data_IF_249048120475
#
_entry.id   IF_249048120475
#
_cell.length_a   1.000
_cell.length_b   1.000
_cell.length_c   1.000
_cell.angle_alpha   90.00
_cell.angle_beta   90.00
_cell.angle_gamma   90.00
#
_symmetry.space_group_name_H-M   'P 1'
#
loop_
_entity.id
_entity.type
_entity.pdbx_description
1 polymer ?
#
# COMPACT_ATOMS: atom_id res chain seq x y z
N UNK A 1 21.88 -25.82 14.27
CA UNK A 1 21.98 -24.44 13.98
C UNK A 1 20.62 -24.12 12.93
N UNK A 2 19.97 -22.86 13.60
CA UNK A 2 18.66 -22.12 12.87
C UNK A 2 19.60 -21.62 11.54
N UNK A 3 19.15 -22.47 10.23
CA UNK A 3 19.82 -21.36 9.21
C UNK A 3 18.93 -20.09 8.88
N UNK A 4 19.08 -19.20 8.78
CA UNK A 4 18.43 -18.44 8.54
C UNK A 4 17.64 -18.30 7.01
N UNK A 5 16.19 -18.02 6.82
CA UNK A 5 15.49 -17.92 5.47
C UNK A 5 16.28 -17.31 4.35
N UNK A 6 16.94 -17.39 3.50
CA UNK A 6 17.56 -16.73 2.45
C UNK A 6 16.61 -16.25 1.42
N UNK A 7 16.38 -14.94 1.20
CA UNK A 7 15.59 -14.75 0.14
C UNK A 7 16.08 -13.75 -0.39
N UNK A 8 16.13 -13.85 -1.97
CA UNK A 8 16.77 -12.92 -3.12
C UNK A 8 15.98 -12.67 -4.02
N UNK A 9 15.82 -11.43 -4.52
CA UNK A 9 15.02 -10.77 -5.73
C UNK A 9 15.38 -11.08 -6.56
N UNK A 10 14.65 -11.60 -7.83
CA UNK A 10 15.31 -12.36 -8.98
C UNK A 10 14.28 -12.09 -9.81
N UNK A 11 14.42 -11.14 -11.32
CA UNK A 11 13.89 -10.50 -12.34
C UNK A 11 13.81 -11.87 -13.95
N UNK A 12 13.08 -12.05 -14.44
CA UNK A 12 13.00 -13.08 -15.19
C UNK A 12 12.54 -11.79 -16.45
N UNK A 13 13.72 -11.82 -17.22
CA UNK A 13 13.27 -11.27 -19.02
C UNK A 13 13.72 -12.06 -20.12
N UNK A 14 12.84 -12.56 -20.84
CA UNK A 14 12.57 -13.83 -21.78
C UNK A 14 12.98 -15.17 -20.67
N UNK A 15 13.91 -15.74 -21.65
CA UNK A 15 14.47 -17.35 -20.64
C UNK A 15 15.43 -16.77 -20.07
N UNK A 16 16.11 -15.54 -19.93
CA UNK A 16 17.00 -15.58 -18.88
C UNK A 16 16.44 -14.68 -17.34
N UNK A 17 16.80 -15.43 -16.48
CA UNK A 17 16.56 -15.57 -14.93
C UNK A 17 17.74 -14.48 -13.86
N UNK A 18 17.89 -12.69 -14.29
CA UNK A 18 18.22 -12.54 -13.46
C UNK A 18 18.51 -12.21 -12.32
N UNK A 19 19.37 -12.52 -11.05
CA UNK A 19 19.61 -12.27 -10.09
C UNK A 19 20.38 -11.13 -9.13
N UNK A 20 19.87 -10.29 -8.77
CA UNK A 20 20.05 -8.38 -8.79
C UNK A 20 21.27 -8.74 -7.61
N UNK A 21 21.40 -9.27 -6.80
CA UNK A 21 22.42 -9.63 -5.64
C UNK A 21 23.12 -10.89 -5.84
N UNK A 22 23.10 -11.50 -7.15
CA UNK A 22 23.63 -12.84 -7.35
C UNK A 22 25.18 -12.86 -6.69
N UNK A 23 26.23 -12.02 -6.39
CA UNK A 23 27.76 -11.92 -5.60
C UNK A 23 26.72 -12.47 -4.08
N UNK A 24 26.18 -11.94 -3.35
CA UNK A 24 25.62 -12.12 -1.79
C UNK A 24 25.14 -13.19 -1.90
N UNK A 25 24.49 -13.86 -2.86
CA UNK A 25 24.04 -14.93 -2.98
C UNK A 25 24.73 -15.92 -2.84
N UNK A 26 25.67 -15.78 -3.74
CA UNK A 26 26.44 -16.92 -3.53
C UNK A 26 27.55 -16.57 -2.20
N UNK A 27 27.95 -15.83 -1.70
CA UNK A 27 28.74 -15.69 -0.50
C UNK A 27 28.16 -16.74 0.62
N UNK A 28 26.56 -15.94 0.74
CA UNK A 28 24.96 -16.71 1.16
C UNK A 28 25.66 -18.07 1.61
N UNK A 29 25.05 -18.56 0.39
CA UNK A 29 25.19 -20.22 -0.04
C UNK A 29 26.33 -20.77 0.21
N UNK A 30 27.82 -20.67 -0.14
CA UNK A 30 28.99 -21.09 0.43
C UNK A 30 28.94 -20.66 2.32
N UNK A 31 28.65 -20.24 2.83
CA UNK A 31 28.51 -20.05 4.57
C UNK A 31 27.69 -21.08 4.98
N UNK A 32 26.63 -21.93 4.06
CA UNK A 32 25.60 -22.93 4.62
C UNK A 32 26.53 -23.86 4.78
N UNK A 33 26.37 -24.64 5.89
CA UNK A 33 26.47 -26.47 6.39
C UNK A 33 26.24 -27.01 5.43
N UNK A 34 27.14 -27.67 5.67
CA UNK A 34 27.37 -29.34 4.43
C UNK A 34 25.72 -29.83 5.08
N UNK A 35 24.58 -29.79 3.51
CA UNK A 35 23.78 -31.00 4.16
C UNK A 35 22.59 -30.33 2.70
N UNK A 36 21.24 -31.23 2.46
CA UNK A 36 20.44 -31.07 1.63
C UNK A 36 19.24 -29.65 1.92
N UNK A 37 19.61 -28.63 0.88
CA UNK A 37 18.87 -27.93 0.84
C UNK A 37 17.16 -27.58 -0.26
N UNK A 38 15.87 -27.57 -0.41
CA UNK A 38 15.15 -26.73 -0.71
C UNK A 38 15.16 -25.66 -1.13
N UNK A 39 15.03 -24.95 -2.70
CA UNK A 39 15.13 -23.98 -3.38
C UNK A 39 13.56 -23.66 -3.88
N UNK A 40 13.11 -23.01 -3.43
CA UNK A 40 11.92 -22.66 -4.00
C UNK A 40 11.65 -21.38 -5.07
N UNK A 41 11.12 -21.05 -5.90
CA UNK A 41 10.57 -19.83 -7.11
C UNK A 41 9.17 -19.40 -6.60
N UNK A 42 8.89 -18.09 -6.16
CA UNK A 42 7.98 -17.62 -5.94
C UNK A 42 7.67 -16.27 -6.80
N UNK A 43 6.79 -16.00 -7.15
CA UNK A 43 6.65 -14.39 -7.82
C UNK A 43 6.59 -13.37 -6.47
N UNK A 44 7.73 -12.73 -6.80
CA UNK A 44 8.23 -11.28 -6.03
C UNK A 44 6.95 -10.51 -5.69
N UNK A 45 6.12 -10.36 -4.55
CA UNK A 45 5.35 -9.57 -4.13
C UNK A 45 5.89 -8.78 -3.24
N UNK A 46 5.75 -7.22 -3.40
CA UNK A 46 6.63 -6.22 -2.95
C UNK A 46 5.29 -5.37 -1.95
N UNK A 47 5.90 -5.23 -0.79
CA UNK A 47 4.85 -4.49 0.28
C UNK A 47 4.61 -3.11 -0.61
N UNK A 48 3.36 -2.69 0.65
CA UNK A 48 3.12 -1.07 -0.26
C UNK A 48 4.33 0.13 0.44
N UNK A 49 4.66 0.80 -0.33
CA UNK A 49 5.68 1.25 -0.15
C UNK A 49 5.00 2.84 0.87
N UNK A 50 6.35 3.68 1.13
CA UNK A 50 6.00 4.41 2.79
C UNK A 50 5.13 5.67 1.52
N UNK A 51 5.74 5.99 0.14
CA UNK A 51 4.92 6.99 -0.54
C UNK A 51 3.55 6.36 -0.88
N UNK A 52 3.27 5.42 -0.89
CA UNK A 52 1.99 4.95 -1.26
C UNK A 52 0.64 5.60 -0.48
N UNK A 53 1.30 5.32 1.14
CA UNK A 53 0.70 5.50 2.23
C UNK A 53 1.20 6.99 2.64
N UNK A 54 1.83 7.90 2.28
CA UNK A 54 1.86 9.17 1.91
C UNK A 54 1.10 9.61 1.60
N UNK A 55 0.41 9.45 0.05
CA UNK A 55 -0.44 9.65 -0.46
C UNK A 55 -2.05 9.68 -0.33
N UNK A 56 -2.52 7.91 0.70
CA UNK A 56 -3.80 7.61 0.94
C UNK A 56 -3.64 8.96 2.00
N UNK A 57 -2.65 8.67 3.07
CA UNK A 57 -3.12 10.06 4.19
C UNK A 57 -3.35 11.30 4.12
N UNK A 58 -2.25 11.78 2.95
CA UNK A 58 -2.30 13.20 2.78
C UNK A 58 -3.32 13.78 1.90
N UNK A 59 -3.64 12.99 0.62
CA UNK A 59 -4.12 13.32 -0.57
C UNK A 59 -5.78 12.59 0.18
N UNK A 60 -5.75 11.80 -0.08
CA UNK A 60 -7.59 10.68 -0.43
C UNK A 60 -8.27 11.00 1.06
N UNK A 61 -7.27 10.43 2.47
CA UNK A 61 -8.46 10.55 3.22
C UNK A 61 -9.00 12.20 3.58
N UNK A 62 -8.10 13.18 3.16
CA UNK A 62 -9.16 14.66 3.94
C UNK A 62 -9.87 14.78 2.47
N UNK A 63 -9.88 14.31 1.45
CA UNK A 63 -11.03 14.96 0.58
C UNK A 63 -12.17 13.70 0.52
N UNK A 64 -11.58 12.47 1.15
CA UNK A 64 -13.07 11.32 1.73
C UNK A 64 -13.51 11.87 2.98
N UNK A 65 -12.87 12.89 4.19
CA UNK A 65 -13.11 13.49 5.22
C UNK A 65 -14.42 14.27 4.93
N UNK A 66 -14.10 15.06 3.71
CA UNK A 66 -14.79 16.45 3.48
C UNK A 66 -16.13 15.54 3.03
N UNK A 67 -15.88 14.85 1.63
CA UNK A 67 -17.17 14.05 1.21
C UNK A 67 -17.74 13.24 2.46
N UNK A 68 -17.49 12.68 3.19
CA UNK A 68 -18.33 11.74 4.22
C UNK A 68 -19.14 13.06 5.44
N UNK A 69 -18.40 13.66 5.42
CA UNK A 69 -19.28 14.97 6.23
C UNK A 69 -20.45 15.52 5.92
N UNK A 70 -20.51 16.25 4.02
CA UNK A 70 -21.29 16.56 3.33
C UNK A 70 -22.29 15.63 3.21
N UNK A 71 -22.17 13.89 3.30
CA UNK A 71 -22.82 13.23 3.11
C UNK A 71 -23.87 12.86 4.14
N UNK A 72 -23.57 13.79 5.34
CA UNK A 72 -24.13 13.28 6.95
C UNK A 72 -23.34 12.66 7.40
N UNK A 73 -22.27 11.91 7.17
CA UNK A 73 -21.41 11.25 8.73
C UNK A 73 -20.88 12.39 9.37
N UNK A 74 -20.58 12.08 10.37
CA UNK A 74 -19.86 13.00 11.59
C UNK A 74 -18.26 12.70 12.17
N UNK A 75 -17.64 12.76 11.14
CA UNK A 75 -15.87 12.03 11.11
C UNK A 75 -15.10 13.30 11.35
N UNK A 76 -14.79 13.16 12.77
CA UNK A 76 -13.81 14.48 13.35
C UNK A 76 -12.46 14.39 12.23
N UNK A 77 -11.83 12.92 12.63
CA UNK A 77 -10.26 13.17 11.95
C UNK A 77 -10.29 12.14 10.92
N UNK A 78 -9.25 12.42 10.14
CA UNK A 78 -8.60 11.70 8.99
C UNK A 78 -8.48 10.19 9.30
N UNK A 79 -8.17 9.76 10.70
CA UNK A 79 -7.53 8.76 11.07
C UNK A 79 -8.85 7.88 11.50
N UNK A 80 -10.43 8.33 11.99
CA UNK A 80 -11.55 7.71 12.31
C UNK A 80 -11.75 7.46 10.53
N UNK A 81 -12.19 8.42 9.38
CA UNK A 81 -11.58 7.58 8.15
C UNK A 81 -10.91 6.84 7.67
N UNK A 82 -9.75 6.62 8.25
CA UNK A 82 -8.90 5.08 7.97
C UNK A 82 -9.55 3.94 8.45
N UNK A 83 -9.78 4.05 9.76
CA UNK A 83 -10.34 3.08 10.14
C UNK A 83 -12.07 2.38 9.62
N UNK A 84 -12.60 3.33 8.91
CA UNK A 84 -13.99 3.26 8.08
C UNK A 84 -13.63 2.34 7.09
N UNK A 85 -12.39 3.33 6.39
CA UNK A 85 -12.10 2.55 4.85
C UNK A 85 -11.23 1.09 5.43
N UNK A 86 -10.94 1.30 6.28
CA UNK A 86 -10.29 -0.03 6.63
C UNK A 86 -11.21 -1.31 6.86
N UNK A 87 -12.25 -0.70 7.60
CA UNK A 87 -13.47 -1.87 8.61
C UNK A 87 -14.06 -2.21 6.86
N UNK A 88 -13.90 -1.30 5.63
CA UNK A 88 -14.87 -1.59 4.74
C UNK A 88 -14.54 -2.81 3.53
N UNK A 89 -12.86 -2.08 3.22
CA UNK A 89 -11.94 -2.90 2.05
C UNK A 89 -10.91 -3.53 2.47
N UNK A 90 -10.42 -3.12 3.66
CA UNK A 90 -8.79 -4.09 4.23
C UNK A 90 -9.48 -4.33 5.54
N UNK A 91 -10.26 -6.01 5.81
CA UNK A 91 -10.90 -6.14 6.80
C UNK A 91 -10.10 -7.88 6.83
N UNK A 92 -10.04 -8.44 8.15
CA UNK A 92 -9.55 -9.53 7.92
C UNK A 92 -10.91 -10.43 8.72
N UNK A 93 -11.76 -11.70 8.92
CA UNK A 93 -12.43 -12.10 9.54
C UNK A 93 -11.46 -12.93 10.55
N UNK A 94 -11.86 -13.34 11.95
CA UNK A 94 -11.23 -13.61 13.42
C UNK A 94 -12.37 -14.27 13.73
N UNK A 95 -12.56 -16.03 13.93
CA UNK A 95 -13.47 -16.44 14.49
C UNK A 95 -12.73 -16.23 16.26
N UNK A 96 -13.81 -15.56 17.00
CA UNK A 96 -14.05 -15.99 18.45
C UNK A 96 -14.04 -17.14 18.73
N UNK A 97 -12.98 -17.91 19.64
CA UNK A 97 -13.18 -19.41 19.76
C UNK A 97 -14.50 -19.36 20.81
N UNK A 98 -14.44 -18.46 21.58
CA UNK A 98 -15.14 -18.39 22.76
C UNK A 98 -17.26 -18.31 22.54
N UNK A 99 -17.11 -17.38 22.17
CA UNK A 99 -18.55 -17.22 21.13
C UNK A 99 -18.77 -17.60 19.63
N UNK A 100 -18.24 -17.71 19.45
CA UNK A 100 -17.93 -18.71 17.54
C UNK A 100 -18.65 -17.96 16.88
N UNK A 101 -18.68 -16.82 17.05
CA UNK A 101 -18.71 -14.97 16.14
C UNK A 101 -17.38 -14.57 15.59
N UNK A 102 -17.68 -14.32 14.36
CA UNK A 102 -16.91 -14.06 13.30
C UNK A 102 -17.12 -12.56 13.67
N UNK A 103 -15.63 -11.74 14.20
CA UNK A 103 -15.38 -10.75 13.82
C UNK A 103 -14.35 -10.09 13.11
N UNK A 104 -14.93 -8.96 12.55
CA UNK A 104 -14.07 -7.79 11.25
C UNK A 104 -12.95 -7.27 12.49
N UNK A 105 -11.59 -7.77 12.15
CA UNK A 105 -10.76 -7.34 12.38
C UNK A 105 -9.90 -5.91 11.51
N UNK A 106 -9.77 -4.96 11.51
CA UNK A 106 -8.68 -4.36 10.17
C UNK A 106 -7.45 -4.62 10.41
N UNK A 107 -6.74 -4.92 8.68
CA UNK A 107 -5.51 -4.74 8.41
C UNK A 107 -4.57 -3.76 8.74
N UNK A 108 -3.58 -4.63 9.36
CA UNK A 108 -2.03 -3.77 9.70
C UNK A 108 -1.50 -3.39 8.44
N UNK A 109 -1.22 -1.99 8.42
CA UNK A 109 -0.13 -1.31 7.47
C UNK A 109 0.75 -2.22 6.98
N UNK A 110 1.58 -3.10 7.99
CA UNK A 110 2.73 -3.35 7.56
C UNK A 110 2.20 -5.38 6.82
N UNK A 111 1.11 -5.59 6.83
CA UNK A 111 0.48 -7.29 5.94
C UNK A 111 0.20 -6.15 4.39
N UNK A 112 0.23 -4.98 4.05
CA UNK A 112 -0.30 -4.64 2.66
C UNK A 112 0.66 -4.58 1.83
N UNK A 113 0.23 -5.71 0.75
CA UNK A 113 1.22 -5.17 -0.30
C UNK A 113 0.70 -4.11 -1.28
N UNK A 114 1.88 -3.92 -2.40
CA UNK A 114 1.76 -3.04 -3.03
C UNK A 114 0.40 -2.98 -4.27
N UNK A 115 0.06 -4.21 -4.56
CA UNK A 115 -1.13 -4.52 -5.54
C UNK A 115 -2.32 -4.55 -4.53
N UNK A 116 -2.87 -4.79 -3.32
CA UNK A 116 -3.65 -5.13 -2.55
C UNK A 116 -4.03 -3.44 -2.14
N UNK A 117 -3.09 -2.71 -1.77
CA UNK A 117 -2.78 -0.92 -1.48
C UNK A 117 -3.52 -0.22 -2.94
N UNK A 118 -3.42 -0.75 -4.06
CA UNK A 118 -3.74 -0.31 -5.49
C UNK A 118 -5.31 -0.53 -5.19
N UNK A 119 -5.65 -1.96 -5.36
CA UNK A 119 -7.06 -2.30 -4.90
C UNK A 119 -7.96 -1.13 -4.13
N UNK A 120 -7.48 -1.75 -3.08
CA UNK A 120 -7.76 -0.87 -1.89
C UNK A 120 -8.33 1.07 -2.04
N UNK A 121 -7.56 1.49 -2.80
CA UNK A 121 -7.51 2.86 -3.23
C UNK A 121 -8.79 3.09 -4.03
N UNK A 122 -8.24 1.63 -5.13
CA UNK A 122 -10.32 1.66 -6.23
C UNK A 122 -10.75 2.04 -5.12
N UNK A 123 -11.41 1.04 -4.63
CA UNK A 123 -12.43 0.85 -3.99
C UNK A 123 -13.18 1.71 -3.13
N UNK A 124 -11.91 2.80 -2.22
CA UNK A 124 -12.65 4.04 -1.99
C UNK A 124 -13.01 5.05 -2.91
N UNK A 125 -12.23 5.42 -4.27
CA UNK A 125 -12.27 6.32 -4.85
C UNK A 125 -13.28 5.83 -5.73
N UNK A 126 -13.90 4.21 -5.91
CA UNK A 126 -14.85 3.78 -6.64
C UNK A 126 -16.31 4.36 -5.47
N UNK A 127 -16.35 4.28 -4.34
CA UNK A 127 -17.18 4.66 -3.23
C UNK A 127 -17.28 6.24 -3.30
N UNK A 128 -16.37 6.83 -3.25
CA UNK A 128 -16.11 8.33 -3.41
C UNK A 128 -17.30 8.71 -4.65
N UNK A 129 -16.93 8.44 -5.72
CA UNK A 129 -17.62 8.64 -7.04
C UNK A 129 -18.75 8.17 -6.86
N UNK A 130 -19.40 7.10 -6.39
CA UNK A 130 -20.22 6.52 -6.67
C UNK A 130 -21.52 6.94 -5.22
N UNK A 131 -21.31 7.06 -4.62
CA UNK A 131 -22.05 7.43 -3.38
C UNK A 131 -21.58 9.20 -2.73
N UNK A 132 -20.69 9.14 -2.79
CA UNK A 132 -20.44 10.68 -2.33
C UNK A 132 -19.97 12.09 -2.90
N UNK A 133 -20.30 11.91 -4.72
CA UNK A 133 -19.91 12.45 -5.54
C UNK A 133 -18.97 13.29 -5.95
N UNK A 134 -17.97 12.35 -5.21
CA UNK A 134 -17.14 13.08 -5.17
C UNK A 134 -15.68 12.44 -5.90
N UNK A 135 -15.17 13.00 -6.75
CA UNK A 135 -14.03 12.32 -8.09
C UNK A 135 -12.60 12.92 -7.24
N UNK A 136 -11.64 11.68 -6.48
CA UNK A 136 -11.01 12.03 -5.90
C UNK A 136 -10.17 11.27 -7.18
N UNK A 137 -9.01 12.39 -7.42
CA UNK A 137 -8.21 11.96 -8.54
C UNK A 137 -6.73 11.37 -8.40
N UNK A 138 -5.87 10.52 -9.45
CA UNK A 138 -4.99 10.10 -8.67
C UNK A 138 -3.80 10.81 -8.57
N UNK A 139 -2.97 10.82 -7.78
CA UNK A 139 -1.58 11.24 -7.79
C UNK A 139 -0.72 11.57 -8.74
N UNK A 140 -0.83 13.13 -9.02
CA UNK A 140 0.07 13.33 -10.76
C UNK A 140 1.37 13.16 -9.98
N UNK A 141 1.72 12.71 -11.10
CA UNK A 141 3.84 11.88 -10.84
C UNK A 141 4.67 13.01 -11.22
N UNK A 142 4.26 14.34 -11.65
CA UNK A 142 4.42 15.50 -11.48
C UNK A 142 4.11 17.16 -10.25
N UNK A 143 3.43 16.41 -9.62
CA UNK A 143 3.04 17.47 -8.46
C UNK A 143 4.14 18.42 -8.14
N UNK A 144 5.38 18.23 -8.55
CA UNK A 144 6.16 18.60 -7.80
C UNK A 144 6.89 19.46 -8.95
N UNK A 145 6.51 19.96 -9.71
CA UNK A 145 6.77 20.18 -11.23
C UNK A 145 5.75 21.81 -11.03
N UNK A 146 4.33 20.96 -10.94
CA UNK A 146 3.02 21.58 -11.32
C UNK A 146 2.95 22.53 -10.08
N UNK A 147 3.75 22.40 -8.16
CA UNK A 147 3.46 23.12 -7.61
C UNK A 147 4.67 24.38 -7.75
N UNK A 148 5.85 23.84 -8.36
CA UNK A 148 6.39 25.46 -8.84
C UNK A 148 5.92 25.96 -9.80
N UNK A 149 5.46 25.48 -10.47
CA UNK A 149 4.53 26.28 -12.10
C UNK A 149 3.73 27.38 -11.25
N UNK A 150 2.93 26.15 -10.34
CA UNK A 150 1.62 27.36 -9.79
C UNK A 150 2.34 28.71 -8.78
N UNK A 151 3.31 28.24 -8.27
CA UNK A 151 4.14 29.08 -7.13
C UNK A 151 4.44 30.49 -8.06
N UNK A 152 5.26 29.67 -9.31
CA UNK A 152 5.84 30.86 -10.25
C UNK A 152 5.11 31.64 -10.82
N UNK A 153 3.84 30.92 -11.14
CA UNK A 153 2.31 32.06 -11.58
C UNK A 153 1.99 32.91 -10.65
N UNK A 154 1.83 32.64 -9.35
CA UNK A 154 1.19 33.29 -8.15
C UNK A 154 2.45 34.11 -8.01
N UNK A 155 3.28 34.12 -7.94
CA UNK A 155 4.56 35.33 -8.19
C UNK A 155 4.47 36.35 -9.21
N UNK A 156 4.19 35.90 -10.41
CA UNK A 156 3.94 36.99 -11.95
C UNK A 156 2.50 37.50 -11.48
N UNK A 157 1.55 37.05 -10.91
CA UNK A 157 0.42 37.89 -10.75
C UNK A 157 0.19 38.90 -9.49
N UNK A 158 1.75 38.55 -8.55
CA UNK A 158 1.50 39.84 -7.30
C UNK A 158 2.62 40.89 -8.22
N UNK A 159 3.23 41.11 -8.83
CA UNK A 159 4.43 42.42 -9.63
C UNK A 159 2.94 42.74 -10.56
#
# INVERSE_FOLDING_TARGET
VKVKKLVYKARKEGDVFHIINRKVMEEDLRSLPKGNYRMTIESWKSKASHSQFKWLYGGIYPQMLIALNEAGYEFTNTEEVDQFCKLMWANKDILNPETGELMRMPLSKSEFLTIDHMGYVACIRKFASEYLNTNILDPDSDWKKRKQEIEAELQKNNL
#
